data_IF_176957098771
#
_entry.id   IF_176957098771
#
_cell.length_a   1.000
_cell.length_b   1.000
_cell.length_c   1.000
_cell.angle_alpha   90.00
_cell.angle_beta   90.00
_cell.angle_gamma   90.00
#
_symmetry.space_group_name_H-M   'P 1'
#
loop_
_entity.id
_entity.type
_entity.pdbx_description
1 polymer ?
#
# COMPACT_ATOMS: atom_id res chain seq x y z
N UNK A 1 -12.95 -2.88 -18.83
CA UNK A 1 -11.35 -1.66 -19.52
C UNK A 1 -12.12 -0.88 -18.98
N UNK A 2 -10.75 -0.74 -17.58
CA UNK A 2 -10.68 0.52 -16.87
C UNK A 2 -9.33 1.20 -17.62
N UNK A 3 -9.67 2.78 -17.83
CA UNK A 3 -9.13 3.57 -18.05
C UNK A 3 -8.66 4.29 -16.67
N UNK A 4 -7.51 3.76 -16.43
CA UNK A 4 -6.43 4.43 -15.62
C UNK A 4 -6.15 5.99 -15.88
N UNK A 5 -6.63 6.65 -15.23
CA UNK A 5 -6.84 8.40 -15.12
C UNK A 5 -5.66 8.72 -14.68
N UNK A 6 -4.41 9.71 -15.41
CA UNK A 6 -3.32 10.20 -15.11
C UNK A 6 -3.22 11.21 -14.31
N UNK A 7 -3.12 11.04 -12.82
CA UNK A 7 -3.78 12.46 -12.09
C UNK A 7 -1.49 12.96 -11.74
N UNK A 8 -0.95 13.64 -12.67
CA UNK A 8 0.26 13.94 -12.90
C UNK A 8 0.22 14.66 -10.90
N UNK A 9 1.07 14.37 -10.54
CA UNK A 9 1.59 15.27 -9.27
C UNK A 9 2.81 15.80 -9.31
N UNK A 10 3.70 17.02 -9.06
CA UNK A 10 5.20 17.47 -9.30
C UNK A 10 6.02 17.05 -8.67
N UNK A 11 6.96 16.70 -9.52
CA UNK A 11 8.40 16.74 -8.93
C UNK A 11 9.21 17.31 -7.63
N UNK A 12 8.93 16.76 -6.71
CA UNK A 12 9.92 17.56 -5.52
C UNK A 12 11.28 16.89 -5.89
N UNK A 13 12.17 17.58 -6.28
CA UNK A 13 13.65 16.77 -6.12
C UNK A 13 14.32 17.03 -4.92
N UNK A 14 14.99 15.99 -4.29
CA UNK A 14 15.56 16.17 -3.38
C UNK A 14 17.15 15.22 -3.42
N UNK A 15 17.89 15.41 -2.69
CA UNK A 15 19.65 15.78 -3.09
C UNK A 15 19.90 14.10 -3.46
N UNK A 16 20.65 14.02 -4.44
CA UNK A 16 21.49 12.65 -4.64
C UNK A 16 22.50 12.34 -3.27
N UNK A 17 22.36 11.26 -2.51
CA UNK A 17 23.24 10.84 -1.30
C UNK A 17 23.54 9.31 -2.26
N UNK A 18 24.89 9.57 -2.32
CA UNK A 18 25.61 8.56 -2.99
C UNK A 18 25.71 7.43 -1.93
N UNK A 19 25.01 6.07 -1.75
CA UNK A 19 25.88 4.72 -1.09
C UNK A 19 26.20 3.99 -2.11
N UNK A 20 27.45 3.59 -2.50
CA UNK A 20 28.22 3.02 -3.04
C UNK A 20 28.96 1.44 -2.32
N UNK A 21 28.46 1.22 -0.90
CA UNK A 21 29.69 0.63 0.06
C UNK A 21 29.03 -0.72 -0.04
N UNK A 22 28.02 -1.05 0.01
CA UNK A 22 27.08 -2.02 0.79
C UNK A 22 26.41 -3.19 -0.29
N UNK A 23 27.25 -3.38 -1.46
CA UNK A 23 27.33 -4.82 -2.45
C UNK A 23 27.82 -6.10 -2.12
N UNK A 24 28.71 -6.19 -1.35
CA UNK A 24 29.86 -7.31 -0.83
C UNK A 24 29.19 -8.45 0.32
N UNK A 25 28.20 -7.56 1.28
CA UNK A 25 27.50 -8.46 2.38
C UNK A 25 26.31 -9.50 1.73
N UNK A 26 25.96 -9.62 0.17
CA UNK A 26 24.37 -10.20 0.32
C UNK A 26 24.76 -11.47 0.20
N UNK A 27 26.07 -12.34 -0.78
CA UNK A 27 26.63 -13.34 -0.87
C UNK A 27 26.71 -14.22 0.43
N UNK A 28 25.96 -13.89 1.80
CA UNK A 28 26.87 -15.02 3.01
C UNK A 28 25.43 -15.24 3.58
N UNK A 29 24.45 -14.79 2.97
CA UNK A 29 23.10 -15.07 3.58
C UNK A 29 23.00 -16.85 3.92
N UNK A 30 22.33 -17.56 4.82
CA UNK A 30 22.73 -19.04 4.84
C UNK A 30 22.05 -19.22 4.37
N UNK A 31 20.63 -18.71 4.71
CA UNK A 31 18.84 -19.05 4.06
C UNK A 31 19.27 -18.95 2.07
N UNK A 32 20.04 -17.63 1.78
CA UNK A 32 19.91 -17.59 0.54
C UNK A 32 20.64 -18.90 -0.38
N UNK A 33 21.91 -19.60 0.35
CA UNK A 33 22.67 -20.41 -0.50
C UNK A 33 21.98 -21.77 -0.51
N UNK A 34 21.25 -21.92 0.67
CA UNK A 34 20.56 -23.09 0.56
C UNK A 34 19.42 -23.49 -0.53
N UNK A 35 18.42 -21.81 -0.65
CA UNK A 35 17.32 -21.51 -1.15
C UNK A 35 17.85 -21.89 -2.86
N UNK A 36 18.67 -21.09 -3.10
CA UNK A 36 19.93 -21.52 -4.58
C UNK A 36 20.01 -22.79 -4.88
N UNK A 37 20.26 -23.75 -3.59
CA UNK A 37 20.60 -24.83 -4.02
C UNK A 37 19.69 -25.96 -4.45
N UNK A 38 18.95 -25.51 -3.39
CA UNK A 38 17.63 -26.91 -4.37
C UNK A 38 16.59 -26.12 -5.18
N UNK A 39 16.34 -24.82 -5.49
CA UNK A 39 15.87 -24.74 -6.90
C UNK A 39 16.96 -24.34 -7.88
N UNK A 40 17.75 -24.40 -8.19
CA UNK A 40 18.79 -24.35 -9.10
C UNK A 40 18.83 -23.10 -10.23
N UNK A 41 19.91 -22.62 -9.99
CA UNK A 41 20.38 -21.63 -10.80
C UNK A 41 20.21 -21.94 -12.59
N UNK A 42 18.99 -21.36 -13.07
CA UNK A 42 18.82 -21.66 -14.29
C UNK A 42 19.20 -19.96 -14.53
N UNK A 43 19.96 -19.79 -15.51
CA UNK A 43 20.18 -18.72 -16.31
C UNK A 43 18.93 -18.23 -16.70
N UNK A 44 17.91 -17.39 -16.61
CA UNK A 44 17.10 -17.14 -17.73
C UNK A 44 17.68 -15.75 -18.40
N UNK A 45 17.78 -16.15 -19.87
CA UNK A 45 18.19 -15.25 -20.78
C UNK A 45 17.20 -14.29 -21.04
N UNK A 46 17.43 -13.06 -20.33
CA UNK A 46 16.54 -11.73 -20.47
C UNK A 46 16.79 -11.38 -21.69
N UNK A 47 16.45 -11.58 -22.94
CA UNK A 47 16.23 -11.17 -24.32
C UNK A 47 16.37 -9.41 -24.10
N UNK A 48 17.62 -8.34 -24.42
CA UNK A 48 17.31 -7.02 -24.46
C UNK A 48 16.87 -6.34 -25.66
N UNK A 49 16.27 -7.67 -26.49
CA UNK A 49 15.90 -6.80 -27.72
C UNK A 49 14.26 -6.41 -27.22
N UNK A 50 13.73 -6.91 -25.95
CA UNK A 50 12.26 -7.15 -26.19
C UNK A 50 12.19 -6.43 -24.64
N UNK A 51 13.17 -6.10 -23.98
CA UNK A 51 12.97 -4.97 -22.38
C UNK A 51 11.75 -3.83 -22.96
N UNK A 52 11.00 -3.55 -22.28
CA UNK A 52 10.52 -2.40 -21.63
C UNK A 52 11.23 -1.86 -20.63
N UNK A 53 12.01 -0.46 -21.17
CA UNK A 53 12.28 0.53 -20.62
C UNK A 53 11.39 0.86 -19.36
N UNK A 54 11.14 0.43 -18.35
CA UNK A 54 10.47 1.01 -16.84
C UNK A 54 10.88 2.12 -16.07
N UNK A 55 10.61 3.56 -16.28
CA UNK A 55 11.07 4.30 -15.99
C UNK A 55 10.96 4.44 -14.46
N UNK A 56 11.91 5.41 -13.69
CA UNK A 56 11.92 5.08 -12.37
C UNK A 56 10.48 5.76 -11.64
N UNK A 57 9.93 6.80 -12.08
CA UNK A 57 8.46 6.81 -12.11
C UNK A 57 7.11 5.54 -11.85
N UNK A 58 7.48 5.01 -12.86
CA UNK A 58 6.76 3.76 -12.88
C UNK A 58 6.90 2.35 -11.98
N UNK A 59 8.33 2.71 -11.87
CA UNK A 59 8.58 1.27 -10.83
C UNK A 59 7.86 2.13 -9.18
N UNK A 60 8.27 3.38 -9.24
CA UNK A 60 7.55 3.26 -7.46
C UNK A 60 6.62 3.48 -7.76
N UNK A 61 5.62 4.23 -8.65
CA UNK A 61 3.76 3.37 -8.49
C UNK A 61 3.77 2.01 -8.49
N UNK A 62 4.35 1.16 -9.29
CA UNK A 62 4.31 -0.30 -9.12
C UNK A 62 4.86 -0.62 -7.82
N UNK A 63 5.55 -0.40 -6.98
CA UNK A 63 5.54 -0.73 -5.97
C UNK A 63 4.56 0.06 -4.69
N UNK A 64 4.38 1.14 -4.67
CA UNK A 64 2.85 1.89 -4.31
C UNK A 64 2.00 0.55 -3.84
N UNK A 65 1.15 0.38 -5.70
CA UNK A 65 0.36 -0.33 -5.88
C UNK A 65 0.22 -1.74 -4.89
N UNK A 66 1.68 -2.16 -5.21
CA UNK A 66 2.06 -3.89 -4.55
C UNK A 66 1.77 -3.35 -2.76
N UNK A 67 2.52 -2.59 -2.20
CA UNK A 67 2.16 -2.19 -1.13
C UNK A 67 0.72 -1.97 -0.76
N UNK A 68 0.31 -1.26 -1.30
CA UNK A 68 -1.85 -0.83 -1.22
C UNK A 68 -2.21 -1.98 -1.10
N UNK A 69 -2.24 -2.65 -2.34
CA UNK A 69 -3.22 -3.91 -2.73
C UNK A 69 -2.86 -5.19 -1.65
N UNK A 70 -1.86 -5.13 -1.08
CA UNK A 70 -0.96 -6.44 -0.60
C UNK A 70 -1.08 -6.30 0.53
N UNK A 71 -1.20 -5.17 1.53
CA UNK A 71 -1.49 -4.55 2.85
C UNK A 71 -0.10 -4.80 3.21
N UNK A 72 0.99 -4.92 2.27
CA UNK A 72 2.32 -4.70 3.02
C UNK A 72 3.50 -3.61 3.72
N UNK A 73 3.60 -4.15 4.47
CA UNK A 73 4.82 -2.79 5.44
C UNK A 73 5.67 -1.86 4.64
N UNK A 74 5.65 -1.16 4.55
CA UNK A 74 6.13 0.24 4.05
C UNK A 74 7.87 -0.82 3.88
N UNK A 75 8.63 -1.00 5.15
CA UNK A 75 9.48 -1.52 5.34
C UNK A 75 9.98 -2.96 4.22
N UNK A 76 8.78 -2.96 3.50
CA UNK A 76 9.21 -4.36 2.10
C UNK A 76 10.34 -3.92 1.12
N UNK A 77 10.33 -3.00 1.22
CA UNK A 77 11.10 -2.30 0.02
C UNK A 77 12.68 -2.34 0.27
N UNK A 78 12.96 -2.67 1.95
CA UNK A 78 14.29 -2.61 2.53
C UNK A 78 14.12 -4.24 2.64
N UNK A 79 13.78 -5.77 2.38
CA UNK A 79 13.74 -6.60 2.67
C UNK A 79 15.11 -7.08 1.64
N UNK A 80 15.82 -7.72 2.19
CA UNK A 80 16.84 -8.49 1.52
C UNK A 80 16.14 -9.09 0.09
N UNK A 81 15.13 -10.15 0.13
CA UNK A 81 14.30 -10.81 -0.87
C UNK A 81 13.65 -9.96 -1.85
N UNK A 82 13.53 -8.82 -1.52
CA UNK A 82 12.19 -8.02 -2.65
C UNK A 82 13.17 -7.41 -3.10
N UNK A 83 14.39 -6.69 -2.95
CA UNK A 83 15.87 -6.23 -3.09
C UNK A 83 16.92 -7.39 -4.40
N UNK A 84 16.64 -8.51 -3.86
CA UNK A 84 17.02 -9.29 -5.02
C UNK A 84 15.76 -9.66 -5.80
N UNK A 85 15.07 -9.66 -5.92
CA UNK A 85 14.04 -9.83 -6.60
C UNK A 85 14.48 -8.31 -8.07
N UNK A 86 13.90 -7.25 -7.36
CA UNK A 86 13.76 -6.24 -8.05
C UNK A 86 15.11 -5.72 -8.87
N UNK A 87 16.67 -6.08 -8.34
CA UNK A 87 17.50 -6.29 -8.86
C UNK A 87 17.83 -7.40 -10.07
N UNK A 88 17.08 -8.32 -9.82
CA UNK A 88 17.12 -9.34 -10.71
C UNK A 88 16.28 -8.75 -12.38
N UNK A 89 15.29 -7.92 -12.00
CA UNK A 89 14.39 -7.46 -12.70
C UNK A 89 14.96 -6.43 -13.50
N UNK A 90 15.76 -5.34 -12.97
CA UNK A 90 15.86 -3.81 -13.15
C UNK A 90 17.00 -4.45 -12.37
N UNK A 91 18.59 -3.93 -12.90
CA UNK A 91 19.79 -4.12 -12.24
C UNK A 91 20.23 -2.24 -11.78
N UNK A 92 19.68 -1.71 -12.90
CA UNK A 92 19.46 -0.15 -12.64
C UNK A 92 18.60 0.73 -11.54
N UNK A 93 17.42 -0.64 -11.00
CA UNK A 93 16.64 0.26 -10.07
C UNK A 93 17.41 0.71 -9.05
N UNK A 94 17.46 1.84 -8.54
CA UNK A 94 17.73 2.28 -7.01
C UNK A 94 16.39 2.35 -6.14
N UNK A 95 15.61 1.54 -5.56
CA UNK A 95 14.65 1.87 -4.48
C UNK A 95 14.98 3.06 -3.72
N UNK A 96 13.54 3.80 -3.28
CA UNK A 96 13.62 5.25 -2.43
C UNK A 96 13.60 3.78 -0.98
N UNK A 97 13.81 5.17 0.23
CA UNK A 97 13.12 4.39 1.40
C UNK A 97 12.00 4.02 1.44
N UNK A 98 11.80 3.25 2.69
CA UNK A 98 10.06 3.15 3.38
C UNK A 98 9.30 4.29 3.75
N UNK A 99 10.01 5.54 4.18
CA UNK A 99 9.62 6.74 4.39
C UNK A 99 8.83 7.64 2.80
N UNK A 100 10.17 7.63 1.95
CA UNK A 100 9.22 7.77 0.89
C UNK A 100 8.04 7.27 0.25
N UNK A 101 8.21 6.25 0.50
CA UNK A 101 6.45 4.97 -0.30
C UNK A 101 5.67 5.72 0.71
N UNK A 102 6.06 5.63 1.91
CA UNK A 102 4.84 6.17 2.94
C UNK A 102 4.17 7.56 2.71
N UNK A 103 4.89 8.57 2.71
CA UNK A 103 5.10 9.82 2.28
C UNK A 103 4.02 10.09 1.24
N UNK A 104 4.62 9.41 0.02
CA UNK A 104 4.05 9.29 -1.45
C UNK A 104 2.35 8.41 -1.10
N UNK A 105 2.37 7.46 -0.26
CA UNK A 105 1.15 6.58 -0.33
C UNK A 105 -0.20 7.67 0.84
N UNK A 106 0.53 8.51 2.09
CA UNK A 106 -0.32 9.80 2.29
C UNK A 106 -0.18 11.34 1.51
N UNK A 107 -0.07 11.36 0.03
CA UNK A 107 -0.22 12.32 -0.24
C UNK A 107 -1.43 11.53 -1.40
N UNK A 108 -2.00 10.38 -1.75
CA UNK A 108 -2.94 9.82 -2.45
C UNK A 108 -3.86 9.86 -1.46
N UNK A 109 -4.38 10.22 -0.23
CA UNK A 109 -5.37 9.92 0.52
C UNK A 109 -6.20 10.81 -0.04
N UNK A 110 -6.41 11.81 -0.10
CA UNK A 110 -7.87 13.12 -0.89
C UNK A 110 -8.37 12.02 -2.03
N UNK A 111 -7.31 11.69 -2.97
CA UNK A 111 -7.87 11.28 -4.20
C UNK A 111 -8.75 10.48 -4.21
N UNK A 112 -8.11 8.89 -2.99
CA UNK A 112 -8.70 8.33 -2.28
C UNK A 112 -9.78 8.33 -1.43
N UNK A 113 -10.11 9.51 -0.89
CA UNK A 113 -11.26 9.37 -0.08
C UNK A 113 -12.32 10.15 -1.10
N UNK A 114 -11.80 11.07 -2.38
CA UNK A 114 -12.59 11.65 -3.25
C UNK A 114 -13.43 10.01 -4.09
N UNK A 115 -12.37 9.56 -4.43
CA UNK A 115 -13.00 7.73 -4.67
C UNK A 115 -13.78 7.06 -4.24
N UNK A 116 -13.32 6.99 -2.93
CA UNK A 116 -14.82 6.26 -1.89
C UNK A 116 -15.96 7.06 -2.29
N UNK A 117 -16.16 8.83 -2.00
CA UNK A 117 -17.49 8.86 -1.79
C UNK A 117 -18.04 8.63 -2.94
N UNK A 118 -17.12 9.15 -4.18
CA UNK A 118 -17.83 8.67 -5.42
C UNK A 118 -18.31 7.42 -5.92
N UNK A 119 -18.14 6.17 -4.82
CA UNK A 119 -18.27 5.24 -4.99
C UNK A 119 -19.47 4.92 -4.44
N UNK A 120 -19.57 5.48 -3.16
CA UNK A 120 -20.54 5.65 -2.49
C UNK A 120 -22.02 6.39 -2.84
N UNK A 121 -21.42 7.03 -3.06
CA UNK A 121 -22.71 8.75 -3.98
C UNK A 121 -23.72 7.94 -4.77
N UNK A 122 -23.27 6.90 -5.21
CA UNK A 122 -24.36 6.10 -6.23
C UNK A 122 -25.09 5.27 -5.53
N UNK A 123 -24.94 4.44 -4.44
CA UNK A 123 -25.46 3.35 -3.48
C UNK A 123 -26.74 4.42 -3.31
N UNK A 124 -27.94 3.63 -3.77
CA UNK A 124 -29.43 4.02 -2.98
C UNK A 124 -29.67 3.74 -1.72
N UNK A 125 -28.89 3.05 -0.87
CA UNK A 125 -29.37 2.06 0.16
C UNK A 125 -28.04 2.34 1.16
N UNK A 126 -27.44 2.41 2.07
CA UNK A 126 -26.56 2.09 2.80
C UNK A 126 -26.26 1.63 4.01
N UNK A 127 -25.91 0.66 4.14
CA UNK A 127 -25.91 -0.28 5.84
C UNK A 127 -24.28 0.16 6.03
N UNK A 128 -24.32 0.16 7.60
CA UNK A 128 -22.68 0.19 8.16
C UNK A 128 -22.81 -0.72 8.89
N UNK A 129 -21.87 -1.18 9.43
CA UNK A 129 -21.19 -2.06 10.64
C UNK A 129 -19.71 -1.46 11.09
N UNK A 130 -20.04 -1.33 12.49
CA UNK A 130 -19.00 -1.04 13.64
C UNK A 130 -18.43 -1.46 14.15
N UNK A 131 -17.31 -1.70 14.54
CA UNK A 131 -16.66 -3.08 14.87
C UNK A 131 -15.23 -2.45 15.39
N UNK A 132 -15.34 -2.65 17.20
CA UNK A 132 -14.48 -2.02 18.50
C UNK A 132 -13.68 -2.82 18.78
N UNK A 133 -12.31 -2.77 18.42
CA UNK A 133 -11.42 -3.66 19.39
C UNK A 133 -10.52 -3.34 20.14
N UNK A 134 -10.10 -3.48 21.13
CA UNK A 134 -9.27 -3.29 22.57
C UNK A 134 -8.13 -3.79 22.49
N UNK A 135 -6.65 -3.04 22.31
CA UNK A 135 -5.59 -3.80 22.47
C UNK A 135 -5.43 -4.31 23.65
N UNK A 136 -5.06 -5.47 24.23
CA UNK A 136 -4.91 -5.66 26.07
C UNK A 136 -3.95 -5.16 26.22
N UNK A 137 -3.06 -5.41 24.91
CA UNK A 137 -1.45 -4.84 25.62
C UNK A 137 -1.33 -3.17 25.17
N UNK A 138 -1.89 -2.50 24.80
CA UNK A 138 -2.09 -1.03 24.57
C UNK A 138 -2.91 -0.77 25.03
N UNK A 139 -2.99 0.59 25.91
CA UNK A 139 -4.46 0.99 26.30
C UNK A 139 -4.89 1.86 25.58
N UNK A 140 -5.16 1.28 24.10
CA UNK A 140 -5.79 2.26 22.84
C UNK A 140 -6.82 1.29 22.43
N UNK A 141 -7.82 2.12 22.18
CA UNK A 141 -8.97 0.86 21.48
C UNK A 141 -9.27 1.32 19.55
N UNK A 142 -9.39 0.68 18.86
CA UNK A 142 -9.81 1.21 17.70
C UNK A 142 -11.16 0.98 17.39
N UNK A 143 -11.86 2.25 16.88
CA UNK A 143 -13.24 2.06 16.07
C UNK A 143 -13.15 1.97 14.45
N UNK A 144 -14.14 1.29 14.39
CA UNK A 144 -13.67 1.18 12.79
C UNK A 144 -15.08 1.41 12.17
N UNK A 145 -15.78 2.10 11.00
CA UNK A 145 -16.95 2.01 10.18
C UNK A 145 -16.31 1.38 8.80
N UNK A 146 -17.16 0.43 8.45
CA UNK A 146 -17.57 0.00 7.29
C UNK A 146 -18.98 0.49 6.46
N UNK A 147 -18.91 1.02 5.54
CA UNK A 147 -20.20 0.73 4.32
C UNK A 147 -20.31 -0.46 3.58
N UNK A 148 -21.96 -0.55 3.54
CA UNK A 148 -22.14 -1.82 3.00
C UNK A 148 -23.34 -1.32 1.85
N UNK A 149 -23.05 -1.44 0.66
CA UNK A 149 -23.95 -1.20 -0.58
C UNK A 149 -24.54 -2.80 -1.69
N UNK A 150 -25.76 -1.99 -1.84
CA UNK A 150 -25.93 -3.45 -2.93
C UNK A 150 -25.89 -2.20 -4.48
N UNK A 151 -25.06 -2.93 -5.28
CA UNK A 151 -24.87 -2.41 -7.09
C UNK A 151 -25.72 -3.48 -7.53
N UNK A 152 -26.94 -2.35 -8.26
CA UNK A 152 -27.60 -3.27 -8.85
C UNK A 152 -27.32 -3.51 -10.34
N UNK A 153 -26.46 -2.48 -11.21
CA UNK A 153 -26.07 -2.65 -12.28
C UNK A 153 -25.38 -3.62 -12.63
N UNK A 154 -24.44 -3.44 -11.75
CA UNK A 154 -22.76 -4.72 -11.63
C UNK A 154 -23.73 -6.04 -11.07
N UNK A 155 -24.44 -5.80 -10.42
CA UNK A 155 -24.93 -6.97 -9.54
C UNK A 155 -23.92 -7.26 -8.31
N UNK A 156 -23.29 -6.38 -7.74
CA UNK A 156 -22.18 -6.96 -6.80
C UNK A 156 -22.67 -6.50 -5.58
N UNK A 157 -21.96 -6.57 -4.42
CA UNK A 157 -22.07 -5.94 -2.96
C UNK A 157 -20.89 -5.39 -2.35
N UNK A 158 -20.63 -4.22 -2.58
CA UNK A 158 -19.65 -3.74 -2.53
C UNK A 158 -19.63 -3.23 -0.56
N UNK A 159 -18.03 -3.06 -0.26
CA UNK A 159 -18.19 -3.12 1.11
C UNK A 159 -16.85 -2.04 0.82
N UNK A 160 -16.86 -0.74 1.69
CA UNK A 160 -15.76 0.08 1.87
C UNK A 160 -15.51 0.61 3.30
N UNK A 161 -14.27 0.38 3.90
CA UNK A 161 -14.39 1.13 5.17
C UNK A 161 -13.90 2.68 4.81
N UNK A 162 -14.63 3.32 5.56
CA UNK A 162 -14.48 4.98 5.83
C UNK A 162 -13.75 5.09 6.59
N UNK A 163 -13.52 4.33 7.64
CA UNK A 163 -12.93 5.20 9.25
C UNK A 163 -12.30 3.81 9.97
N UNK A 164 -10.86 3.87 10.38
CA UNK A 164 -10.39 3.18 11.74
C UNK A 164 -9.75 4.71 12.47
N UNK A 165 -10.28 4.52 13.73
CA UNK A 165 -9.83 5.57 14.52
C UNK A 165 -9.58 5.12 16.01
N UNK A 166 -8.31 5.88 16.29
CA UNK A 166 -7.73 5.67 17.29
C UNK A 166 -9.11 5.75 19.32
N UNK A 167 -9.31 5.13 20.06
CA UNK A 167 -9.90 5.38 20.86
C UNK A 167 -9.36 5.37 21.99
N UNK A 168 -9.02 6.36 23.06
CA UNK A 168 -8.14 6.43 24.35
C UNK A 168 -9.44 6.54 25.27
N UNK A 169 -10.76 6.98 25.15
CA UNK A 169 -11.71 7.05 26.43
C UNK A 169 -12.58 5.65 25.86
N UNK A 170 -13.09 5.65 27.40
CA UNK A 170 -14.31 4.43 27.60
C UNK A 170 -15.29 3.86 26.71
N UNK A 171 -15.55 3.17 26.33
CA UNK A 171 -16.48 2.63 25.62
C UNK A 171 -17.91 3.36 25.47
N UNK A 172 -18.37 4.09 26.41
CA UNK A 172 -19.24 4.86 26.53
C UNK A 172 -20.34 4.73 24.81
N UNK A 173 -21.86 4.77 24.78
CA UNK A 173 -22.38 5.04 24.14
C UNK A 173 -22.36 6.34 23.16
N UNK A 174 -21.99 7.47 24.58
CA UNK A 174 -21.93 8.61 23.79
C UNK A 174 -20.61 9.18 22.88
N UNK A 175 -19.24 8.25 23.19
CA UNK A 175 -18.15 8.61 22.63
C UNK A 175 -18.18 7.63 21.45
N UNK A 176 -19.00 6.89 21.45
CA UNK A 176 -18.80 6.17 20.02
C UNK A 176 -19.83 6.43 19.17
N UNK A 177 -20.84 7.27 19.25
CA UNK A 177 -21.44 7.99 18.81
C UNK A 177 -20.96 9.44 18.49
N UNK A 178 -20.49 10.01 19.16
CA UNK A 178 -19.66 11.46 18.69
C UNK A 178 -18.66 10.58 17.57
N UNK A 179 -17.76 9.90 17.62
CA UNK A 179 -16.55 9.52 17.03
C UNK A 179 -17.47 8.67 15.59
N UNK A 180 -18.43 8.10 15.64
CA UNK A 180 -19.69 7.83 14.17
C UNK A 180 -19.87 9.06 13.23
N UNK A 181 -20.70 10.19 14.20
CA UNK A 181 -20.79 11.40 13.54
C UNK A 181 -20.14 11.70 13.19
N UNK A 182 -18.27 11.90 13.47
CA UNK A 182 -17.35 12.67 12.83
C UNK A 182 -16.67 11.95 11.84
N UNK A 183 -17.23 10.56 11.58
CA UNK A 183 -16.70 9.97 10.34
C UNK A 183 -17.96 10.20 9.04
N UNK A 184 -19.30 10.63 9.72
CA UNK A 184 -20.28 10.61 8.55
C UNK A 184 -20.60 11.84 8.05
N UNK A 185 -20.49 12.93 8.88
CA UNK A 185 -20.83 14.45 8.55
C UNK A 185 -19.66 15.04 8.21
N UNK A 186 -18.50 14.17 7.38
CA UNK A 186 -17.70 15.19 6.42
C UNK A 186 -18.77 15.79 5.28
#
# INVERSE_FOLDING_TARGET
>A
MDTAVDVGVPDVDEPSTSQNEEKDGLNKDPIYSFFSSVVGNKKVMICNCCKKEISRVELDRKILEMIAVGNYPFSIVQEEGFLRLVNYLNPQANLKSDKFYRDKMHATYDAVVKKVMDLISTAEHLSFTTDIWTNKAKTESLISLTAHYIDFINKTRPKVILAAKSMVSDHTGEEIKRILEEIVLF
#
